data_IF_785885010036
#
_entry.id   IF_785885010036
#
_cell.length_a   1.000
_cell.length_b   1.000
_cell.length_c   1.000
_cell.angle_alpha   90.00
_cell.angle_beta   90.00
_cell.angle_gamma   90.00
#
_symmetry.space_group_name_H-M   'P 1'
#
loop_
_entity.id
_entity.type
_entity.pdbx_description
1 polymer ?
#
# COMPACT_ATOMS: atom_id res chain seq x y z
N UNK A 1 15.50 14.51 -25.45
CA UNK A 1 14.88 15.36 -24.81
C UNK A 1 15.72 14.57 -23.15
N UNK A 2 16.65 15.26 -22.34
CA UNK A 2 16.87 15.26 -21.13
C UNK A 2 15.75 15.25 -19.89
N UNK A 3 15.47 14.62 -19.22
CA UNK A 3 14.03 14.12 -18.48
C UNK A 3 14.49 14.91 -17.39
N UNK A 4 13.44 15.52 -16.79
CA UNK A 4 13.58 16.47 -15.94
C UNK A 4 13.47 15.65 -14.21
N UNK A 5 12.43 14.41 -14.51
CA UNK A 5 11.98 13.54 -12.96
C UNK A 5 11.58 14.41 -11.97
N UNK A 6 12.85 14.71 -10.57
CA UNK A 6 12.12 15.56 -9.67
C UNK A 6 11.92 17.02 -9.67
N UNK A 7 12.94 17.20 -11.14
CA UNK A 7 12.75 18.91 -11.32
C UNK A 7 11.81 19.15 -11.80
N UNK A 8 10.36 18.43 -12.40
CA UNK A 8 9.05 18.60 -13.04
C UNK A 8 8.12 18.40 -12.11
N UNK A 9 7.14 19.15 -12.03
CA UNK A 9 5.93 19.02 -11.14
C UNK A 9 5.10 17.99 -11.12
N UNK A 10 4.96 17.44 -13.07
CA UNK A 10 4.16 16.61 -13.63
C UNK A 10 4.93 15.42 -13.61
N UNK A 11 6.38 15.22 -13.33
CA UNK A 11 7.47 13.59 -12.95
C UNK A 11 7.95 13.64 -12.18
N UNK A 12 7.87 14.70 -10.89
CA UNK A 12 8.16 14.18 -9.44
C UNK A 12 7.36 13.28 -8.94
N UNK A 13 5.85 12.95 -8.42
CA UNK A 13 5.08 12.27 -8.12
C UNK A 13 5.41 10.66 -8.58
N UNK A 14 5.81 10.53 -9.94
CA UNK A 14 6.00 9.63 -10.73
C UNK A 14 7.53 8.87 -10.08
N UNK A 15 8.34 9.58 -10.43
CA UNK A 15 9.29 9.09 -9.70
C UNK A 15 9.74 8.75 -7.93
N UNK A 16 9.04 9.41 -7.12
CA UNK A 16 8.87 9.08 -5.87
C UNK A 16 7.92 8.11 -6.18
N UNK A 17 6.93 7.78 -6.28
CA UNK A 17 5.78 6.46 -6.76
C UNK A 17 6.56 5.11 -6.99
N UNK A 18 7.46 4.95 -8.05
CA UNK A 18 8.37 3.95 -8.65
C UNK A 18 9.46 3.61 -7.39
N UNK A 19 9.96 4.72 -6.52
CA UNK A 19 11.12 4.42 -5.47
C UNK A 19 10.25 3.79 -4.42
N UNK A 20 8.82 4.23 -4.16
CA UNK A 20 8.38 3.72 -3.00
C UNK A 20 7.29 2.17 -3.34
N UNK A 21 7.76 2.00 -4.81
CA UNK A 21 7.13 0.71 -4.79
C UNK A 21 8.23 -1.01 -4.86
N UNK A 22 9.52 0.07 -5.33
CA UNK A 22 10.85 -0.74 -5.67
C UNK A 22 10.99 -1.06 -3.68
N UNK A 23 11.23 -0.27 -3.00
CA UNK A 23 11.29 -0.52 -1.91
C UNK A 23 10.04 -1.51 -1.21
N UNK A 24 9.05 -1.21 -1.24
CA UNK A 24 8.22 -2.14 -0.95
C UNK A 24 8.06 -3.73 -1.62
N UNK A 25 8.68 -3.43 -2.68
CA UNK A 25 8.62 -5.09 -3.77
C UNK A 25 8.79 -5.93 -3.07
N UNK A 26 10.45 -6.10 -2.20
CA UNK A 26 10.71 -7.24 -1.02
C UNK A 26 9.61 -7.87 -0.38
N UNK A 27 9.46 -6.99 1.02
CA UNK A 27 7.87 -7.19 1.63
C UNK A 27 6.93 -7.82 0.56
N UNK A 28 6.11 -7.49 -0.16
CA UNK A 28 4.89 -7.81 -0.60
C UNK A 28 5.26 -8.82 -0.97
N UNK A 29 6.12 -9.08 -1.82
CA UNK A 29 7.09 -10.77 -2.40
C UNK A 29 7.07 -11.52 -0.91
N UNK A 30 7.94 -11.38 -0.50
CA UNK A 30 7.28 -12.47 0.68
C UNK A 30 6.41 -12.63 1.53
N UNK A 31 5.53 -11.66 1.77
CA UNK A 31 4.09 -11.77 2.04
C UNK A 31 3.37 -12.73 1.16
N UNK A 32 3.25 -12.40 -0.49
CA UNK A 32 2.45 -13.31 -1.04
C UNK A 32 3.02 -14.78 -1.33
N UNK A 33 4.23 -15.02 -0.88
CA UNK A 33 4.80 -16.08 -1.14
C UNK A 33 4.53 -17.03 -0.07
N UNK A 34 4.43 -16.42 1.14
CA UNK A 34 4.23 -17.23 2.60
C UNK A 34 2.53 -17.62 2.35
N UNK A 35 1.81 -16.78 1.55
CA UNK A 35 0.18 -17.16 1.30
C UNK A 35 0.19 -17.87 0.07
N UNK A 36 0.82 -18.36 -1.08
CA UNK A 36 0.62 -19.10 -1.83
C UNK A 36 1.19 -20.61 -0.88
N UNK A 37 2.08 -20.63 -0.35
CA UNK A 37 3.00 -21.54 0.30
C UNK A 37 1.78 -22.52 0.85
N UNK A 38 0.78 -21.62 1.40
CA UNK A 38 -0.67 -22.33 2.28
C UNK A 38 -1.65 -22.84 1.16
N UNK A 39 -1.44 -22.77 0.12
CA UNK A 39 -2.25 -23.43 -0.95
C UNK A 39 -1.84 -24.94 -0.93
N UNK A 40 -2.67 -25.89 -0.56
CA UNK A 40 -2.69 -27.41 -0.93
C UNK A 40 -1.92 -27.44 -2.81
N UNK A 41 -1.00 -28.35 -2.79
CA UNK A 41 -0.54 -28.94 -3.77
C UNK A 41 -1.34 -30.22 -4.39
N UNK A 42 -1.89 -30.39 -3.90
CA UNK A 42 -2.83 -31.19 -4.42
C UNK A 42 -4.27 -31.10 -5.06
N UNK A 43 -4.44 -29.76 -5.02
CA UNK A 43 -5.28 -28.78 -5.87
C UNK A 43 -4.61 -28.13 -7.22
N UNK A 44 -3.38 -28.30 -7.12
CA UNK A 44 -2.70 -27.82 -8.48
C UNK A 44 -2.76 -29.30 -9.04
N UNK A 45 -2.68 -30.76 -8.51
CA UNK A 45 -2.30 -31.96 -9.28
C UNK A 45 -3.42 -32.09 -9.72
N UNK A 46 -4.85 -31.82 -9.11
CA UNK A 46 -5.74 -32.06 -9.74
C UNK A 46 -6.59 -31.57 -10.80
N UNK A 47 -6.29 -30.02 -10.46
CA UNK A 47 -6.70 -29.83 -11.57
C UNK A 47 -5.53 -29.66 -13.08
N UNK A 48 -4.18 -30.20 -13.12
CA UNK A 48 -3.83 -30.46 -14.08
C UNK A 48 -4.39 -31.91 -14.55
N UNK A 49 -4.39 -32.46 -14.11
CA UNK A 49 -5.20 -34.14 -14.14
C UNK A 49 -6.61 -33.71 -14.95
N UNK A 50 -7.26 -32.69 -14.63
CA UNK A 50 -8.71 -31.96 -15.43
C UNK A 50 -8.32 -31.24 -16.83
N UNK A 51 -7.21 -30.97 -16.97
CA UNK A 51 -6.21 -30.35 -18.05
C UNK A 51 -6.20 -28.87 -18.24
N UNK A 52 -6.52 -28.33 -16.52
CA UNK A 52 -6.46 -26.97 -16.62
C UNK A 52 -5.08 -26.29 -16.73
N UNK A 53 -5.07 -25.12 -17.69
CA UNK A 53 -3.76 -24.65 -17.77
C UNK A 53 -3.33 -23.32 -16.79
N UNK A 54 -1.65 -23.12 -17.33
CA UNK A 54 -1.60 -22.09 -16.24
C UNK A 54 -2.37 -20.95 -15.63
N UNK A 55 -2.94 -20.22 -16.41
CA UNK A 55 -3.82 -19.19 -16.45
C UNK A 55 -5.20 -19.63 -15.46
N UNK A 56 -5.50 -20.81 -16.17
CA UNK A 56 -6.84 -21.11 -15.34
C UNK A 56 -6.21 -21.74 -13.75
N UNK A 57 -5.38 -22.18 -13.47
CA UNK A 57 -4.92 -22.55 -11.84
C UNK A 57 -4.68 -21.30 -11.32
N UNK A 58 -4.27 -20.18 -11.73
CA UNK A 58 -3.52 -18.72 -11.43
C UNK A 58 -4.84 -18.28 -10.88
N UNK A 59 -6.03 -17.94 -12.14
CA UNK A 59 -7.41 -17.33 -11.74
C UNK A 59 -8.25 -17.64 -10.71
N UNK A 60 -8.61 -19.29 -10.60
CA UNK A 60 -9.23 -20.11 -9.92
C UNK A 60 -8.84 -21.20 -8.93
N UNK A 61 -7.67 -21.22 -8.45
CA UNK A 61 -7.22 -21.71 -7.31
C UNK A 61 -6.33 -21.04 -6.96
N UNK A 62 -5.20 -20.19 -7.03
CA UNK A 62 -4.28 -19.22 -6.54
C UNK A 62 -4.85 -18.56 -6.06
N UNK A 63 -5.41 -17.43 -6.76
CA UNK A 63 -5.87 -15.72 -6.68
C UNK A 63 -7.05 -16.12 -5.71
N UNK A 64 -7.96 -16.98 -5.64
CA UNK A 64 -9.13 -16.83 -4.58
C UNK A 64 -8.47 -17.27 -3.68
N UNK A 65 -7.83 -18.04 -3.47
CA UNK A 65 -7.10 -19.05 -2.39
C UNK A 65 -6.09 -18.09 -0.80
N UNK A 66 -5.13 -17.11 -1.85
CA UNK A 66 -4.55 -15.88 -1.18
C UNK A 66 -5.20 -14.85 -1.64
N UNK A 67 -6.59 -14.75 -1.56
CA UNK A 67 -7.31 -13.64 -1.14
C UNK A 67 -7.31 -12.75 -0.17
N UNK A 68 -7.39 -13.70 0.60
CA UNK A 68 -6.64 -13.06 2.51
C UNK A 68 -6.16 -11.99 2.65
N UNK A 69 -4.67 -13.00 1.74
CA UNK A 69 -3.35 -12.23 1.74
C UNK A 69 -3.37 -10.94 1.37
N UNK A 70 -4.04 -11.08 -0.29
CA UNK A 70 -4.07 -10.37 -1.20
C UNK A 70 -5.08 -8.73 -0.28
N UNK A 71 -6.05 -8.79 0.44
CA UNK A 71 -6.59 -7.64 0.59
C UNK A 71 -6.00 -7.47 1.92
N UNK A 72 -4.89 -8.18 2.97
CA UNK A 72 -4.40 -7.47 3.76
C UNK A 72 -3.36 -6.88 3.42
N UNK A 73 -2.70 -7.25 2.36
CA UNK A 73 -1.33 -6.27 1.92
C UNK A 73 -1.99 -5.03 1.45
N UNK A 74 -3.24 -5.32 0.47
CA UNK A 74 -3.63 -3.57 -0.23
C UNK A 74 -3.95 -2.99 0.92
N UNK A 75 -4.85 -3.13 2.14
CA UNK A 75 -5.24 -2.42 2.98
C UNK A 75 -4.06 -1.64 3.98
N UNK A 76 -3.18 -2.32 4.04
CA UNK A 76 -1.98 -2.28 4.88
C UNK A 76 -0.89 -1.31 4.11
N UNK A 77 -1.11 -1.07 2.79
CA UNK A 77 -0.21 -0.53 2.05
C UNK A 77 -0.89 0.91 1.62
N UNK A 78 -2.05 1.10 1.95
CA UNK A 78 -3.44 2.01 1.54
C UNK A 78 -2.92 2.99 3.11
N UNK A 79 -2.95 2.25 4.06
CA UNK A 79 -2.89 3.27 5.26
C UNK A 79 -1.16 3.81 5.47
N UNK A 80 -0.67 2.76 5.04
CA UNK A 80 0.92 3.14 5.28
C UNK A 80 1.49 4.16 4.21
N UNK A 81 1.01 4.37 2.49
CA UNK A 81 0.77 4.89 2.04
C UNK A 81 0.18 6.57 2.35
N UNK A 82 -0.73 6.19 2.89
CA UNK A 82 -1.63 7.88 3.40
C UNK A 82 -0.61 8.74 4.44
N UNK A 83 0.09 7.54 5.48
CA UNK A 83 1.09 8.29 7.08
C UNK A 83 2.49 8.20 5.98
N UNK A 84 2.64 8.17 4.81
CA UNK A 84 3.83 8.21 4.34
C UNK A 84 4.40 9.26 4.21
N UNK A 85 5.66 9.62 5.01
CA UNK A 85 6.17 10.82 5.17
C UNK A 85 7.90 11.51 4.23
N UNK A 86 8.60 9.83 5.08
CA UNK A 86 9.77 10.22 4.59
C UNK A 86 10.43 10.20 2.79
N UNK A 87 10.00 9.48 1.87
CA UNK A 87 10.00 9.70 0.31
C UNK A 87 9.84 11.31 0.04
N UNK A 88 8.76 11.58 0.42
CA UNK A 88 8.07 12.85 -0.07
C UNK A 88 8.95 13.93 0.70
N UNK A 89 9.54 13.80 1.69
CA UNK A 89 10.54 14.98 2.57
C UNK A 89 11.88 14.67 1.89
N UNK A 90 12.35 13.83 1.76
CA UNK A 90 13.84 13.18 1.62
C UNK A 90 14.23 13.46 -0.26
N UNK A 91 13.07 13.58 -1.39
CA UNK A 91 12.73 13.48 -2.61
C UNK A 91 11.58 14.98 -2.66
N UNK A 92 11.65 15.93 -2.98
CA UNK A 92 10.65 16.41 -2.98
C UNK A 92 10.75 17.49 -4.62
N UNK A 93 9.13 17.48 -4.79
CA UNK A 93 9.06 17.87 -5.97
C UNK A 93 8.93 19.59 -6.10
N UNK A 94 9.18 20.35 -7.20
CA UNK A 94 9.01 21.89 -7.27
C UNK A 94 7.56 21.82 -6.35
N UNK A 95 7.38 22.84 -5.63
CA UNK A 95 6.32 24.01 -5.25
C UNK A 95 5.41 22.91 -4.22
N UNK A 96 3.95 22.53 -4.56
CA UNK A 96 3.59 21.73 -3.94
C UNK A 96 2.86 20.17 -4.48
N UNK A 97 3.67 19.67 -6.07
CA UNK A 97 3.25 18.61 -7.13
C UNK A 97 3.66 17.60 -5.82
N UNK A 98 3.95 17.47 -4.63
CA UNK A 98 4.73 15.77 -3.93
C UNK A 98 3.88 16.38 -2.53
N UNK A 99 2.98 17.06 -2.25
CA UNK A 99 2.95 17.60 -0.71
C UNK A 99 1.72 16.20 -0.21
N UNK A 100 1.85 15.58 0.35
CA UNK A 100 1.39 15.00 0.72
C UNK A 100 0.52 15.29 2.75
N UNK A 101 -0.58 15.05 3.18
CA UNK A 101 -1.11 15.32 4.61
C UNK A 101 -0.20 15.15 5.62
N UNK A 102 0.67 14.19 5.66
CA UNK A 102 1.74 13.84 6.25
C UNK A 102 3.21 15.29 6.57
N UNK A 103 3.48 15.17 5.15
CA UNK A 103 4.28 16.17 5.15
C UNK A 103 3.81 17.51 5.52
N UNK A 104 2.37 17.78 5.65
CA UNK A 104 1.60 18.99 5.88
C UNK A 104 1.94 19.31 7.21
N UNK A 105 1.18 18.21 7.69
CA UNK A 105 1.38 18.14 8.99
C UNK A 105 2.61 18.48 9.95
N UNK A 106 3.89 17.85 9.60
CA UNK A 106 5.12 18.29 9.63
C UNK A 106 5.53 19.30 9.91
N UNK A 107 5.24 20.12 8.19
CA UNK A 107 5.66 21.45 8.07
C UNK A 107 4.99 22.58 8.95
N UNK A 108 3.79 22.71 9.11
CA UNK A 108 2.86 23.05 10.15
C UNK A 108 3.44 22.95 11.73
N UNK A 109 3.68 22.11 12.35
CA UNK A 109 4.40 21.78 13.41
C UNK A 109 5.86 22.43 13.71
N UNK A 110 6.64 21.40 12.69
CA UNK A 110 8.03 21.66 12.94
C UNK A 110 8.54 23.35 12.49
N UNK A 111 7.97 23.45 11.00
CA UNK A 111 8.62 24.61 10.34
C UNK A 111 7.62 25.99 10.54
N UNK A 112 6.78 25.67 10.70
CA UNK A 112 5.66 26.86 10.55
C UNK A 112 5.77 27.31 12.74
N UNK A 113 6.31 26.09 13.49
CA UNK A 113 6.31 26.17 14.89
C UNK A 113 4.49 26.62 15.43
N UNK A 114 3.64 25.76 14.42
CA UNK A 114 2.47 26.16 14.87
C UNK A 114 1.89 24.87 15.52
N UNK A 115 2.43 24.35 16.52
CA UNK A 115 2.23 23.30 17.35
C UNK A 115 0.97 23.15 17.07
N UNK A 116 -0.10 23.80 17.50
CA UNK A 116 -1.24 23.72 17.91
C UNK A 116 -2.14 23.49 16.82
N UNK A 117 -2.47 23.93 15.58
CA UNK A 117 -2.82 23.57 14.52
C UNK A 117 -1.82 22.14 13.54
N UNK A 118 -1.02 22.18 13.76
CA UNK A 118 -0.27 20.78 13.13
C UNK A 118 -1.00 19.67 13.99
N UNK A 119 -1.38 20.03 15.40
CA UNK A 119 -1.79 18.27 16.37
C UNK A 119 -3.22 18.27 16.11
N UNK A 120 -4.55 19.41 15.36
CA UNK A 120 -5.53 19.32 15.07
C UNK A 120 -5.38 18.54 14.18
N UNK A 121 -4.64 18.90 12.94
CA UNK A 121 -4.67 17.95 11.62
C UNK A 121 -3.95 16.62 11.91
N UNK A 122 -2.80 16.43 12.68
CA UNK A 122 -2.52 14.69 12.84
C UNK A 122 -3.51 14.15 13.45
N UNK A 123 -4.17 15.01 14.20
CA UNK A 123 -5.90 14.36 14.72
C UNK A 123 -6.66 13.36 14.30
N UNK A 124 -7.38 14.73 13.04
CA UNK A 124 -7.76 14.71 11.85
C UNK A 124 -7.50 13.22 11.22
N UNK A 125 -6.90 13.01 10.59
CA UNK A 125 -5.90 12.11 9.63
C UNK A 125 -5.82 10.78 10.67
N UNK A 126 -5.39 10.70 12.17
CA UNK A 126 -5.68 9.89 13.29
C UNK A 126 -7.24 9.11 12.86
N UNK A 127 -8.30 9.96 13.08
CA UNK A 127 -10.01 9.53 13.23
C UNK A 127 -9.78 8.69 11.57
N UNK A 128 -9.75 9.60 10.63
CA UNK A 128 -9.67 8.87 9.02
C UNK A 128 -8.92 7.25 9.31
N UNK A 129 -7.52 7.53 9.60
CA UNK A 129 -7.20 5.81 9.78
C UNK A 129 -7.45 5.01 10.62
N UNK A 130 -8.01 5.53 11.60
CA UNK A 130 -8.69 4.75 12.73
C UNK A 130 -10.40 4.39 12.16
N UNK A 131 -10.55 4.65 11.62
CA UNK A 131 -12.43 4.56 10.71
C UNK A 131 -12.10 3.64 10.13
N UNK A 132 -10.63 4.27 8.96
CA UNK A 132 -10.39 2.86 7.65
C UNK A 132 -9.90 1.47 8.44
N UNK A 133 -9.11 1.35 9.30
CA UNK A 133 -8.63 0.30 10.16
C UNK A 133 -9.78 0.11 11.01
N UNK A 134 -10.70 0.46 11.49
CA UNK A 134 -12.12 -0.17 11.84
C UNK A 134 -13.31 -1.03 11.23
N UNK A 135 -13.28 -0.38 9.87
CA UNK A 135 -13.95 -0.98 8.64
C UNK A 135 -13.25 -1.97 8.00
N UNK A 136 -12.25 -1.95 8.22
CA UNK A 136 -11.23 -3.07 7.95
C UNK A 136 -11.23 -4.48 8.51
N UNK A 137 -11.03 -4.11 9.86
CA UNK A 137 -11.43 -5.44 10.38
C UNK A 137 -12.69 -5.93 10.93
N UNK A 138 -14.02 -5.20 10.58
CA UNK A 138 -15.01 -5.58 10.41
C UNK A 138 -15.24 -6.11 9.00
N UNK A 139 -14.87 -5.98 7.68
CA UNK A 139 -14.81 -6.89 6.72
C UNK A 139 -14.00 -7.95 7.07
N UNK A 140 -12.70 -7.96 7.95
CA UNK A 140 -12.26 -9.49 7.79
C UNK A 140 -12.91 -10.37 8.59
N UNK A 141 -13.32 -10.09 9.69
CA UNK A 141 -14.11 -10.95 11.06
C UNK A 141 -15.10 -11.96 10.68
N UNK A 142 -15.72 -11.09 9.29
CA UNK A 142 -17.23 -11.89 8.91
C UNK A 142 -16.35 -13.22 8.22
N UNK A 143 -15.00 -13.95 7.84
CA UNK A 143 -14.66 -14.28 6.66
C UNK A 143 -14.31 -15.78 7.32
N UNK A 144 -14.08 -15.56 8.94
CA UNK A 144 -13.80 -16.25 9.36
C UNK A 144 -14.68 -17.43 10.46
N UNK A 145 -15.62 -17.29 9.75
CA UNK A 145 -16.83 -18.23 10.56
C UNK A 145 -17.40 -19.80 9.04
N UNK A 146 -16.44 -19.65 8.32
CA UNK A 146 -16.90 -20.74 7.51
C UNK A 146 -15.83 -21.66 7.19
#
# INVERSE_FOLDING_TARGET
>A
PEQPFLASPDQALWAITVVIVWANLGTGAVLFLAGMNDVPESLYEAARLDGAGFWQMFYKITLPLIRPVLVYQVVVSVIGTVQMFEPFFLMPGPGFSTRTLALYTYQLGFQALNLGYGAAVSLIIFVILLAATVFQLRQWRIEWEH
#
